data_IF_858970264626
#
_entry.id   IF_858970264626
#
_cell.length_a   1.000
_cell.length_b   1.000
_cell.length_c   1.000
_cell.angle_alpha   90.00
_cell.angle_beta   90.00
_cell.angle_gamma   90.00
#
_symmetry.space_group_name_H-M   'P 1'
#
loop_
_entity.id
_entity.type
_entity.pdbx_description
1 polymer ?
#
# COMPACT_ATOMS: atom_id res chain seq x y z
N UNK A 1 -3.25 9.98 7.46
CA UNK A 1 -3.77 11.49 6.80
C UNK A 1 -4.01 10.78 5.32
N UNK A 2 -4.39 12.00 4.35
CA UNK A 2 -4.63 11.78 3.71
C UNK A 2 -3.36 12.04 3.08
N UNK A 3 -3.12 11.12 1.44
CA UNK A 3 -1.26 11.42 1.31
C UNK A 3 -1.45 12.63 0.12
N UNK A 4 -0.55 13.65 0.28
CA UNK A 4 -0.34 14.80 -0.43
C UNK A 4 -0.02 14.34 -2.18
N UNK A 5 -0.72 15.15 -3.02
CA UNK A 5 -0.54 14.99 -4.13
C UNK A 5 -1.77 15.06 -5.07
N UNK A 6 -1.60 14.63 -6.54
CA UNK A 6 -2.52 14.07 -7.62
C UNK A 6 -3.19 12.64 -6.79
N UNK A 7 -4.30 12.98 -6.84
CA UNK A 7 -5.40 11.79 -6.32
C UNK A 7 -4.72 11.26 -7.32
N UNK A 8 -4.17 9.63 -7.20
CA UNK A 8 -4.33 8.05 -7.60
C UNK A 8 -5.28 7.93 -8.87
N UNK A 9 -5.25 7.56 -9.78
CA UNK A 9 -5.93 6.97 -10.56
C UNK A 9 -6.89 4.98 -10.25
N UNK A 10 -5.72 4.96 -9.80
CA UNK A 10 -5.76 3.28 -9.67
C UNK A 10 -6.54 2.66 -8.76
N UNK A 11 -6.55 1.44 -8.01
CA UNK A 11 -8.30 0.90 -7.61
C UNK A 11 -7.85 1.90 -5.85
N UNK A 12 -8.81 1.39 -5.08
CA UNK A 12 -9.29 2.38 -4.14
C UNK A 12 -8.23 1.49 -2.90
N UNK A 13 -7.63 1.69 -2.28
CA UNK A 13 -7.11 1.07 -1.16
C UNK A 13 -7.46 1.44 0.29
N UNK A 14 -7.82 0.59 1.14
CA UNK A 14 -8.60 0.93 2.45
C UNK A 14 -7.67 -0.04 3.44
N UNK A 15 -6.78 1.25 4.45
CA UNK A 15 -6.38 0.80 5.72
C UNK A 15 -7.53 0.49 6.47
N UNK A 16 -7.76 -0.73 6.69
CA UNK A 16 -8.89 -0.83 8.03
C UNK A 16 -8.80 -0.24 9.39
N UNK A 17 -7.58 -0.88 9.72
CA UNK A 17 -7.36 -0.29 10.95
C UNK A 17 -7.49 1.57 11.57
N UNK A 18 -7.07 2.18 10.32
CA UNK A 18 -6.35 3.53 10.43
C UNK A 18 -7.92 3.89 9.89
N UNK A 19 -8.84 3.12 9.36
CA UNK A 19 -9.88 4.10 8.40
C UNK A 19 -9.60 4.93 7.35
N UNK A 20 -8.73 4.96 6.61
CA UNK A 20 -8.25 5.69 5.22
C UNK A 20 -8.44 4.97 4.33
N UNK A 21 -9.13 5.62 2.94
CA UNK A 21 -9.25 4.94 1.83
C UNK A 21 -8.87 6.13 1.22
N UNK A 22 -8.09 5.64 0.13
CA UNK A 22 -7.35 6.13 -0.84
C UNK A 22 -7.27 5.66 -2.22
N UNK A 23 -6.97 5.94 -3.09
CA UNK A 23 -6.90 5.35 -4.82
C UNK A 23 -5.70 5.08 -4.55
N UNK A 24 -4.85 4.22 -5.49
CA UNK A 24 -3.75 4.06 -5.53
C UNK A 24 -3.07 4.76 -6.56
N UNK A 25 -1.94 5.33 -6.46
CA UNK A 25 -1.39 6.21 -7.32
C UNK A 25 -1.07 6.15 -8.46
N UNK A 26 -1.39 5.83 -10.06
CA UNK A 26 -1.19 5.01 -10.91
C UNK A 26 0.25 5.44 -11.52
N UNK A 27 1.28 4.26 -12.05
CA UNK A 27 2.76 5.05 -12.53
C UNK A 27 3.43 3.97 -11.88
N UNK A 28 4.77 3.54 -12.08
CA UNK A 28 5.58 3.01 -11.24
C UNK A 28 6.69 4.15 -10.92
N UNK A 29 6.71 3.18 -9.83
CA UNK A 29 6.26 2.60 -8.68
C UNK A 29 5.57 3.22 -7.70
N UNK A 30 4.46 2.92 -7.02
CA UNK A 30 3.63 2.89 -6.40
C UNK A 30 3.28 2.14 -5.37
N UNK A 31 3.91 1.05 -4.88
CA UNK A 31 3.89 0.18 -4.11
C UNK A 31 2.32 0.35 -2.42
N UNK A 32 2.24 -0.72 -2.12
CA UNK A 32 0.90 -0.34 -1.03
C UNK A 32 1.85 -0.13 0.23
N UNK A 33 2.74 -0.44 0.32
CA UNK A 33 4.41 0.03 1.22
C UNK A 33 4.23 1.68 1.14
N UNK A 34 4.58 2.64 0.44
CA UNK A 34 4.62 4.02 -0.45
C UNK A 34 3.55 4.19 0.10
N UNK A 35 2.42 3.62 -0.45
CA UNK A 35 0.91 4.39 0.19
C UNK A 35 0.52 4.55 1.16
N UNK A 36 1.06 3.26 2.25
CA UNK A 36 0.60 3.67 3.72
C UNK A 36 1.62 4.49 4.38
N UNK A 37 2.63 5.19 4.09
CA UNK A 37 3.62 5.60 4.70
C UNK A 37 3.38 7.00 4.28
N UNK A 38 2.81 7.29 3.11
CA UNK A 38 1.99 8.94 2.14
C UNK A 38 0.88 8.92 3.40
N UNK A 39 0.24 7.44 3.74
CA UNK A 39 -0.81 8.26 4.63
C UNK A 39 -0.66 8.18 6.20
N UNK A 40 0.17 7.95 6.47
CA UNK A 40 0.95 7.64 8.21
C UNK A 40 0.26 6.56 8.52
N UNK A 41 0.32 5.55 7.87
CA UNK A 41 -0.49 4.20 8.75
C UNK A 41 0.45 3.62 9.14
N UNK A 42 1.07 3.26 10.50
CA UNK A 42 1.82 2.72 11.02
C UNK A 42 2.28 1.27 10.46
N UNK A 43 3.39 0.66 9.74
CA UNK A 43 3.59 -0.52 9.03
C UNK A 43 5.16 -0.78 9.53
N UNK A 44 5.14 -2.12 9.68
CA UNK A 44 6.40 -2.60 10.20
C UNK A 44 7.45 -2.74 8.57
N UNK A 45 8.57 -2.29 8.56
CA UNK A 45 8.92 -2.69 7.05
C UNK A 45 10.94 -2.35 7.06
N UNK A 46 11.48 -3.03 6.15
CA UNK A 46 12.88 -3.26 5.91
C UNK A 46 12.95 -3.13 4.32
N UNK A 47 13.07 -4.37 3.94
CA UNK A 47 14.01 -4.48 2.41
C UNK A 47 13.32 -3.85 1.06
N UNK A 48 12.18 -3.04 1.09
CA UNK A 48 11.22 -2.54 0.20
C UNK A 48 11.24 -3.80 -1.29
N UNK A 49 12.12 -4.81 -1.35
CA UNK A 49 12.37 -5.74 -2.35
C UNK A 49 11.60 -7.03 -2.39
N UNK A 50 10.81 -7.25 -1.02
CA UNK A 50 10.16 -8.78 -0.90
C UNK A 50 10.65 -9.54 -0.11
N UNK A 51 12.16 -9.81 0.40
CA UNK A 51 12.82 -10.79 0.84
C UNK A 51 12.71 -10.70 2.39
N UNK A 52 12.07 -9.85 3.02
CA UNK A 52 12.07 -9.96 4.80
C UNK A 52 10.99 -9.87 5.28
N UNK A 53 10.07 -9.97 4.36
CA UNK A 53 7.96 -9.94 4.70
C UNK A 53 7.67 -8.93 6.02
N UNK A 54 8.69 -8.79 6.22
CA UNK A 54 8.18 -7.65 7.60
C UNK A 54 7.30 -6.69 7.38
N UNK A 55 6.97 -6.41 5.96
CA UNK A 55 5.64 -5.68 5.59
C UNK A 55 4.13 -5.96 4.90
N UNK A 56 3.68 -8.03 5.56
CA UNK A 56 3.23 -8.52 5.29
C UNK A 56 1.92 -8.27 5.65
N UNK A 57 0.64 -7.56 5.17
CA UNK A 57 -0.40 -7.12 6.34
C UNK A 57 -1.52 -8.25 5.48
N UNK A 58 -2.17 -8.53 6.13
CA UNK A 58 -3.48 -9.46 5.98
C UNK A 58 -4.65 -8.95 5.12
N UNK A 59 -4.78 -9.25 4.13
CA UNK A 59 -5.58 -8.89 3.16
C UNK A 59 -7.10 -9.13 3.72
N UNK A 60 -8.06 -7.96 3.87
CA UNK A 60 -9.40 -8.76 4.04
C UNK A 60 -10.46 -8.98 2.86
N UNK A 61 -10.38 -8.31 2.04
CA UNK A 61 -11.05 -8.44 0.96
C UNK A 61 -10.06 -7.96 -0.20
N UNK A 62 -11.15 -8.53 -1.41
CA UNK A 62 -10.54 -7.83 -3.13
C UNK A 62 -9.68 -9.06 -3.39
N UNK A 63 -8.64 -8.90 -4.66
CA UNK A 63 -7.10 -9.41 -4.97
C UNK A 63 -6.17 -8.47 -4.83
N UNK A 64 -5.06 -9.01 -5.08
CA UNK A 64 -3.61 -8.99 -5.18
C UNK A 64 -2.72 -9.38 -6.13
N UNK A 65 -2.37 -8.73 -7.39
CA UNK A 65 -1.10 -9.38 -7.67
C UNK A 65 0.13 -8.74 -7.13
N UNK A 66 1.23 -10.17 -7.19
CA UNK A 66 2.17 -10.14 -6.96
C UNK A 66 3.23 -9.71 -8.56
N UNK A 67 4.47 -8.94 -8.52
CA UNK A 67 5.41 -9.12 -9.69
C UNK A 67 6.31 -10.66 -10.02
N UNK A 68 6.17 -10.90 -8.48
CA UNK A 68 7.13 -12.01 -8.47
C UNK A 68 6.42 -13.11 -7.07
N UNK A 69 5.77 -14.67 -7.54
CA UNK A 69 5.19 -14.96 -6.52
C UNK A 69 5.88 -14.57 -5.34
N UNK A 70 5.02 -15.04 -3.88
CA UNK A 70 5.94 -15.19 -2.39
C UNK A 70 6.93 -16.34 -2.26
#
# INVERSE_FOLDING_TARGET
>A
HRPAGPTGTGPMVTFARSGISTPLPEGRPGSLLELAEACDVPVRWSCRTGVCHQCTTPLLSGEVSYLSPP
#
